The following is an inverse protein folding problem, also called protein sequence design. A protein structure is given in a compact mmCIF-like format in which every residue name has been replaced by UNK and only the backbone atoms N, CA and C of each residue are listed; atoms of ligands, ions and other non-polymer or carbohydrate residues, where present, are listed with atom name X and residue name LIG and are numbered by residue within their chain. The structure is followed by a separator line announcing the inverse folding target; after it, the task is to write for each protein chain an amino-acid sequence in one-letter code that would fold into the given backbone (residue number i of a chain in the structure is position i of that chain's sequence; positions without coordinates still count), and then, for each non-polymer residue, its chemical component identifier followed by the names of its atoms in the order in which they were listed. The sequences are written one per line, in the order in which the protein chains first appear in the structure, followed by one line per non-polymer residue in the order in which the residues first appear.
data_IF_185356447613
#
_entry.id   IF_185356447613
#
_cell.length_a   1.000
_cell.length_b   1.000
_cell.length_c   1.000
_cell.angle_alpha   90.00
_cell.angle_beta   90.00
_cell.angle_gamma   90.00
#
_symmetry.space_group_name_H-M   'P 1'
#
loop_
_entity.id
_entity.type
_entity.pdbx_description
1 polymer ?
#
# COMPACT_ATOMS: atom_id res chain seq x y z
N UNK A 1 72.67 -33.56 16.02
CA UNK A 1 71.42 -33.67 16.53
C UNK A 1 70.34 -33.02 15.33
N UNK A 2 69.76 -33.72 14.59
CA UNK A 2 68.90 -33.15 13.42
C UNK A 2 67.01 -32.80 14.38
N UNK A 3 66.57 -31.47 14.04
CA UNK A 3 65.41 -31.69 14.51
C UNK A 3 64.48 -31.64 13.55
N UNK A 4 63.88 -32.92 14.02
CA UNK A 4 62.31 -33.22 12.88
C UNK A 4 61.50 -31.72 13.33
N UNK A 5 61.20 -30.91 12.11
CA UNK A 5 59.73 -29.93 11.92
C UNK A 5 58.02 -30.87 11.57
N UNK A 6 57.59 -31.72 12.66
CA UNK A 6 56.65 -31.93 12.28
C UNK A 6 55.02 -31.25 11.53
N UNK A 7 55.03 -31.11 10.35
CA UNK A 7 54.31 -30.48 9.66
C UNK A 7 52.83 -31.18 9.97
N UNK A 8 52.32 -30.50 11.28
CA UNK A 8 50.57 -31.37 11.38
C UNK A 8 49.94 -30.03 11.19
N UNK A 9 50.46 -28.86 10.56
CA UNK A 9 48.91 -28.08 10.08
C UNK A 9 47.89 -27.76 9.15
N UNK A 10 48.37 -28.83 8.07
CA UNK A 10 47.59 -28.34 6.60
C UNK A 10 46.01 -28.94 7.13
N UNK A 11 45.74 -30.02 7.88
CA UNK A 11 44.68 -31.13 8.28
C UNK A 11 43.16 -30.16 8.85
N UNK A 12 43.38 -29.72 10.18
CA UNK A 12 42.86 -29.34 10.59
C UNK A 12 41.99 -27.81 9.71
N UNK A 13 43.29 -26.88 9.08
CA UNK A 13 42.46 -26.00 7.88
C UNK A 13 41.08 -27.13 6.67
N UNK A 14 41.94 -28.07 6.60
CA UNK A 14 40.88 -28.69 5.46
C UNK A 14 39.38 -29.13 6.05
N UNK A 15 39.51 -29.68 7.54
CA UNK A 15 38.63 -29.86 8.19
C UNK A 15 37.26 -28.83 8.65
N UNK A 16 37.94 -27.58 9.12
CA UNK A 16 37.14 -26.38 8.95
C UNK A 16 36.26 -25.97 7.66
N UNK A 17 37.01 -25.77 6.41
CA UNK A 17 36.65 -25.01 5.35
C UNK A 17 35.24 -26.64 5.08
N UNK A 18 35.59 -28.02 5.38
CA UNK A 18 34.72 -29.09 4.61
C UNK A 18 33.26 -28.32 5.77
N UNK A 19 33.43 -28.08 7.10
CA UNK A 19 31.88 -27.76 7.75
C UNK A 19 32.20 -26.55 7.31
N UNK A 20 32.06 -25.85 6.64
CA UNK A 20 32.09 -24.34 6.35
C UNK A 20 30.85 -24.76 5.36
N UNK A 21 31.46 -25.32 3.95
CA UNK A 21 30.80 -25.46 3.12
C UNK A 21 29.44 -26.47 3.12
N UNK A 22 29.53 -27.35 4.20
CA UNK A 22 28.28 -27.78 4.64
C UNK A 22 27.03 -27.02 5.08
N UNK A 23 27.74 -26.15 6.03
CA UNK A 23 26.42 -25.13 6.57
C UNK A 23 25.84 -24.38 5.49
N UNK A 24 26.83 -24.16 4.29
CA UNK A 24 26.10 -23.50 3.24
C UNK A 24 25.54 -23.91 2.68
N UNK A 25 25.48 -25.39 2.09
CA UNK A 25 24.66 -26.11 1.41
C UNK A 25 23.72 -26.74 2.01
N UNK A 26 23.73 -26.56 3.57
CA UNK A 26 22.57 -26.94 4.45
C UNK A 26 21.68 -25.62 4.12
N UNK A 27 21.89 -24.35 4.52
CA UNK A 27 20.89 -23.08 4.41
C UNK A 27 20.52 -23.25 3.15
N UNK A 28 21.13 -23.17 1.94
CA UNK A 28 20.71 -23.25 0.68
C UNK A 28 19.36 -24.22 0.50
N UNK A 29 19.82 -25.86 0.56
CA UNK A 29 18.78 -26.68 0.64
C UNK A 29 17.33 -26.85 1.42
N UNK A 30 17.48 -25.81 2.04
CA UNK A 30 16.35 -25.75 3.50
C UNK A 30 15.02 -25.44 2.56
N UNK A 31 15.33 -24.09 2.37
CA UNK A 31 14.34 -23.42 1.11
C UNK A 31 13.55 -24.28 -0.10
N UNK A 32 14.22 -25.34 -0.30
CA UNK A 32 13.31 -26.48 -1.41
C UNK A 32 12.44 -27.53 -0.51
N UNK A 33 12.38 -27.86 0.77
CA UNK A 33 12.14 -28.97 0.98
C UNK A 33 10.73 -28.49 1.65
N UNK A 34 9.64 -28.24 1.26
CA UNK A 34 8.36 -28.80 1.80
C UNK A 34 7.99 -27.52 2.57
N UNK A 35 7.64 -26.35 1.73
CA UNK A 35 5.94 -25.70 1.78
C UNK A 35 4.79 -26.00 0.58
N UNK A 36 4.48 -26.82 1.19
CA UNK A 36 2.63 -27.38 0.76
C UNK A 36 2.64 -25.77 0.62
N UNK A 37 1.65 -24.94 -0.45
CA UNK A 37 1.16 -24.17 -0.29
C UNK A 37 0.44 -24.49 1.07
N UNK A 38 -0.04 -23.77 1.97
CA UNK A 38 -1.42 -23.69 3.15
C UNK A 38 -2.69 -23.93 2.26
N UNK A 39 -3.12 -25.06 2.77
CA UNK A 39 -4.58 -25.37 1.86
C UNK A 39 -5.22 -23.73 1.50
N UNK A 40 -5.42 -23.26 0.65
CA UNK A 40 -6.48 -21.84 -0.13
C UNK A 40 -7.84 -22.31 0.72
N UNK A 41 -8.19 -21.88 1.69
CA UNK A 41 -9.55 -21.95 1.86
C UNK A 41 -9.89 -21.07 1.07
N UNK A 42 -10.99 -21.49 -0.04
CA UNK A 42 -11.68 -20.99 -0.49
C UNK A 42 -12.32 -19.82 -0.33
N UNK A 43 -11.88 -18.58 -0.49
CA UNK A 43 -12.34 -17.18 -0.68
C UNK A 43 -13.12 -17.53 -1.57
N UNK A 44 -14.25 -18.43 -1.11
CA UNK A 44 -15.79 -17.92 -2.16
C UNK A 44 -15.71 -16.33 -1.50
N UNK A 45 -15.69 -15.66 -2.50
CA UNK A 45 -15.03 -14.22 -3.23
C UNK A 45 -16.55 -14.64 -3.49
N UNK A 46 -18.01 -14.07 -2.92
CA UNK A 46 -19.13 -14.03 -2.86
C UNK A 46 -19.21 -12.83 -4.18
N UNK A 47 -19.20 -13.79 -5.26
CA UNK A 47 -19.24 -12.79 -6.61
C UNK A 47 -20.52 -12.07 -6.79
N UNK A 48 -20.28 -10.74 -6.28
CA UNK A 48 -21.63 -9.95 -6.29
C UNK A 48 -21.90 -9.94 -7.99
N UNK A 49 -23.17 -10.39 -8.41
CA UNK A 49 -23.81 -10.17 -9.37
C UNK A 49 -23.38 -9.07 -10.22
N UNK A 50 -22.45 -8.99 -11.06
CA UNK A 50 -21.92 -7.86 -12.11
C UNK A 50 -22.81 -7.00 -12.09
N UNK A 51 -23.39 -5.58 -11.19
CA UNK A 51 -24.17 -4.69 -11.48
C UNK A 51 -23.58 -4.27 -12.71
N UNK A 52 -24.68 -3.99 -13.87
CA UNK A 52 -24.40 -3.56 -15.43
C UNK A 52 -23.98 -2.17 -15.01
N UNK A 53 -23.45 -1.16 -13.77
CA UNK A 53 -23.40 -0.18 -14.07
C UNK A 53 -21.85 0.26 -13.27
N UNK A 54 -21.42 -0.72 -12.88
CA UNK A 54 -20.18 -0.03 -12.41
C UNK A 54 -18.24 -0.22 -13.39
N UNK A 55 -18.71 1.04 -14.14
CA UNK A 55 -17.68 1.03 -15.44
C UNK A 55 -17.10 2.20 -14.96
N UNK A 56 -16.17 2.21 -14.20
CA UNK A 56 -15.59 3.76 -14.05
C UNK A 56 -14.66 3.33 -15.66
N UNK A 57 -14.75 4.06 -16.61
CA UNK A 57 -13.26 4.61 -16.76
C UNK A 57 -12.27 5.24 -16.36
N UNK A 58 -11.06 4.60 -16.33
CA UNK A 58 -10.00 5.32 -15.11
C UNK A 58 -9.18 6.53 -16.00
N UNK A 59 -9.14 7.06 -17.09
CA UNK A 59 -9.17 8.28 -17.95
C UNK A 59 -10.17 9.04 -17.66
N UNK A 60 -11.47 8.74 -17.35
CA UNK A 60 -12.69 10.07 -17.27
C UNK A 60 -12.44 10.81 -15.93
N UNK A 61 -12.11 10.37 -14.95
CA UNK A 61 -11.78 10.45 -13.60
C UNK A 61 -10.52 11.41 -12.90
N UNK A 62 -9.94 12.43 -12.35
CA UNK A 62 -8.66 12.54 -12.36
C UNK A 62 -9.08 13.52 -11.12
N UNK A 63 -7.82 13.12 -10.17
CA UNK A 63 -7.61 13.81 -8.77
C UNK A 63 -6.69 15.05 -9.39
N UNK A 64 -7.17 16.53 -9.58
CA UNK A 64 -6.50 17.43 -9.98
C UNK A 64 -5.67 17.89 -8.82
N UNK A 65 -6.45 18.40 -7.84
CA UNK A 65 -5.75 19.19 -6.41
C UNK A 65 -6.08 17.98 -5.19
N UNK A 66 -5.02 17.64 -4.35
CA UNK A 66 -5.13 16.69 -3.24
C UNK A 66 -3.72 17.36 -2.37
N UNK A 67 -4.15 18.37 -1.39
CA UNK A 67 -3.66 18.74 -0.18
C UNK A 67 -3.92 17.96 1.27
N UNK A 68 -2.92 18.28 2.21
CA UNK A 68 -3.07 17.33 3.68
C UNK A 68 -2.72 18.22 4.45
N UNK A 69 -3.31 18.72 5.45
CA UNK A 69 -3.14 19.48 6.60
C UNK A 69 -3.12 18.18 8.10
N UNK A 70 -2.00 18.53 8.63
CA UNK A 70 -1.94 17.97 9.97
C UNK A 70 -2.10 18.46 10.58
N UNK A 71 -4.04 18.21 11.51
CA UNK A 71 -4.32 19.23 12.58
C UNK A 71 -4.02 18.61 13.74
N UNK A 72 -3.23 19.24 14.93
CA UNK A 72 -2.96 18.61 16.58
C UNK A 72 -1.51 18.17 16.03
N UNK A 73 -0.55 18.46 15.46
CA UNK A 73 0.32 17.80 15.28
C UNK A 73 1.35 18.42 16.75
N UNK A 74 1.02 18.83 17.99
CA UNK A 74 2.07 19.57 18.66
C UNK A 74 3.35 18.75 18.94
N UNK A 75 4.43 19.49 18.75
CA UNK A 75 5.67 18.70 18.87
C UNK A 75 6.10 17.91 20.99
N UNK A 76 5.30 18.34 21.63
CA UNK A 76 5.52 17.57 22.73
C UNK A 76 3.97 16.20 22.75
N UNK A 77 3.38 16.18 21.93
CA UNK A 77 2.31 15.32 22.27
C UNK A 77 3.01 13.95 21.82
N UNK A 78 2.98 13.23 23.07
CA UNK A 78 3.33 11.27 22.84
C UNK A 78 2.26 10.45 21.87
N UNK A 79 1.55 11.10 21.34
CA UNK A 79 0.25 10.30 20.36
C UNK A 79 0.74 9.89 19.18
N UNK A 80 0.42 8.83 19.10
CA UNK A 80 0.91 8.31 17.96
C UNK A 80 0.47 8.65 16.67
N UNK A 81 -0.71 9.24 16.79
CA UNK A 81 -2.08 9.82 15.74
C UNK A 81 -2.15 11.01 16.00
N UNK A 82 -2.58 11.48 14.58
CA UNK A 82 -3.32 12.92 14.59
C UNK A 82 -4.50 13.25 14.08
N UNK A 83 -5.06 14.08 13.26
CA UNK A 83 -6.06 14.27 12.64
C UNK A 83 -5.70 14.75 11.56
N UNK A 84 -6.13 14.46 10.44
CA UNK A 84 -5.19 15.14 8.97
C UNK A 84 -6.91 15.73 8.38
N UNK A 85 -6.85 17.14 7.73
CA UNK A 85 -7.32 17.82 6.98
C UNK A 85 -7.35 17.49 5.25
N UNK A 86 -8.08 17.05 4.70
CA UNK A 86 -7.98 17.10 2.85
C UNK A 86 -8.96 18.09 2.38
N UNK A 87 -8.41 18.43 1.27
CA UNK A 87 -8.65 19.17 0.62
C UNK A 87 -8.49 18.63 -1.32
N UNK A 88 -9.18 18.55 -1.49
CA UNK A 88 -9.36 17.61 -3.12
C UNK A 88 -10.38 18.22 -3.66
N UNK A 89 -9.98 18.04 -5.62
CA UNK A 89 -10.25 18.43 -6.49
C UNK A 89 -10.61 17.28 -7.16
N UNK A 90 -11.58 17.12 -7.63
CA UNK A 90 -11.85 15.90 -8.50
C UNK A 90 -12.54 16.48 -10.46
N UNK A 91 -11.97 16.52 -11.51
CA UNK A 91 -12.45 16.79 -12.82
C UNK A 91 -13.00 15.37 -13.05
N UNK A 92 -13.56 15.52 -14.35
CA UNK A 92 -14.44 14.74 -14.63
C UNK A 92 -14.07 14.66 -16.60
N UNK A 93 -12.86 14.68 -16.96
CA UNK A 93 -12.69 14.52 -18.70
C UNK A 93 -13.47 13.50 -19.16
N UNK A 94 -14.21 12.74 -18.83
CA UNK A 94 -15.32 11.82 -19.43
C UNK A 94 -16.54 12.87 -20.26
N UNK A 95 -17.21 11.59 -20.83
CA UNK A 95 -18.53 11.81 -21.86
C UNK A 95 -19.62 11.29 -20.54
N UNK A 96 -19.62 10.67 -19.49
CA UNK A 96 -20.36 10.59 -18.61
C UNK A 96 -20.47 11.38 -17.28
N UNK A 97 -21.64 11.57 -16.31
CA UNK A 97 -21.44 12.01 -15.54
C UNK A 97 -20.95 10.53 -14.70
N UNK A 98 -20.57 11.40 -13.42
CA UNK A 98 -20.81 9.73 -12.19
C UNK A 98 -21.06 9.95 -10.56
N UNK A 99 -21.30 9.24 -9.81
CA UNK A 99 -21.85 9.74 -8.81
C UNK A 99 -21.48 8.39 -7.75
N UNK A 100 -21.52 8.59 -6.81
CA UNK A 100 -21.21 7.02 -5.65
C UNK A 100 -19.34 7.59 -5.53
N UNK A 101 -18.58 8.35 -5.92
CA UNK A 101 -16.81 7.80 -6.25
C UNK A 101 -16.77 7.27 -4.76
N UNK A 102 -15.89 6.73 -4.98
CA UNK A 102 -14.86 6.03 -4.03
C UNK A 102 -13.61 6.20 -3.87
N UNK A 103 -13.34 6.79 -2.87
CA UNK A 103 -12.39 7.28 -2.98
C UNK A 103 -10.92 6.72 -1.35
N UNK A 104 -9.93 6.06 -2.17
CA UNK A 104 -8.94 6.09 -0.87
C UNK A 104 -7.43 6.86 -1.09
N UNK A 105 -7.35 7.11 0.81
CA UNK A 105 -6.06 7.82 1.00
C UNK A 105 -5.12 7.01 1.88
N UNK A 106 -4.24 6.89 1.16
CA UNK A 106 -2.99 6.57 1.22
C UNK A 106 -2.01 7.14 1.99
N UNK A 107 -2.10 6.99 3.12
CA UNK A 107 -0.92 8.29 4.04
C UNK A 107 0.77 7.33 4.03
N UNK A 108 1.15 8.29 3.60
CA UNK A 108 2.55 8.17 3.52
C UNK A 108 3.68 8.33 4.64
N UNK A 109 4.47 7.78 5.47
CA UNK A 109 5.53 8.01 5.60
C UNK A 109 6.97 9.38 5.23
N UNK A 110 7.78 9.63 5.63
CA UNK A 110 9.18 10.44 5.52
C UNK A 110 10.31 9.32 3.78
N UNK A 111 9.55 7.93 4.24
CA UNK A 111 10.11 7.17 3.33
C UNK A 111 9.67 6.71 2.07
N UNK A 112 8.25 7.12 1.97
CA UNK A 112 7.28 6.52 1.13
C UNK A 112 6.36 5.97 1.51
N UNK A 113 6.46 4.74 2.36
CA UNK A 113 5.98 3.61 3.24
C UNK A 113 4.48 4.26 3.31
N UNK A 114 3.29 3.48 2.64
CA UNK A 114 1.84 3.48 3.45
C UNK A 114 2.11 3.02 4.72
N UNK A 115 1.29 4.29 5.64
CA UNK A 115 1.48 3.62 6.99
C UNK A 115 -0.28 3.22 7.39
N UNK A 116 -1.08 3.97 6.84
CA UNK A 116 -2.73 3.82 6.62
C UNK A 116 -2.54 4.21 5.36
N UNK A 117 -4.27 3.16 5.33
CA UNK A 117 -5.34 3.56 3.91
C UNK A 117 -6.45 4.02 4.62
N UNK A 118 -7.44 4.63 4.47
CA UNK A 118 -8.79 5.10 4.51
C UNK A 118 -9.32 5.15 3.29
N UNK A 119 -10.93 5.16 3.46
CA UNK A 119 -11.62 4.93 2.52
C UNK A 119 -12.50 6.21 2.64
N UNK A 120 -12.95 7.12 1.60
CA UNK A 120 -14.17 7.80 1.31
C UNK A 120 -15.53 8.25 0.53
N UNK A 121 -16.62 7.29 0.83
CA UNK A 121 -17.32 7.85 -0.54
C UNK A 121 -18.00 9.47 -0.87
N UNK A 122 -18.30 9.46 -1.97
CA UNK A 122 -18.53 10.62 -2.09
C UNK A 122 -19.72 10.56 -2.85
N UNK A 123 -21.16 10.89 -2.24
CA UNK A 123 -22.16 10.85 -2.53
C UNK A 123 -22.60 11.76 -3.84
N UNK A 124 -21.64 13.05 -3.91
CA UNK A 124 -21.89 14.18 -5.06
C UNK A 124 -21.62 13.49 -6.56
N UNK A 125 -21.87 14.24 -7.15
CA UNK A 125 -22.19 13.66 -8.86
C UNK A 125 -21.53 14.75 -9.56
N UNK A 126 -20.26 14.51 -10.20
CA UNK A 126 -19.61 14.72 -11.27
C UNK A 126 -20.15 15.06 -12.54
N UNK A 127 -20.36 15.70 -12.87
CA UNK A 127 -21.00 16.08 -14.48
C UNK A 127 -19.82 15.69 -15.60
N UNK A 128 -20.16 15.28 -16.43
CA UNK A 128 -19.28 15.43 -17.71
C UNK A 128 -18.65 16.42 -18.21
N UNK A 129 -17.41 16.75 -18.15
CA UNK A 129 -16.30 18.11 -18.63
C UNK A 129 -16.14 18.87 -17.19
N UNK A 130 -17.15 18.17 -15.97
CA UNK A 130 -17.06 19.10 -15.01
C UNK A 130 -16.26 19.22 -13.67
N UNK A 131 -16.03 19.78 -12.64
CA UNK A 131 -14.92 19.87 -12.02
C UNK A 131 -15.44 20.21 -10.57
N UNK A 132 -15.21 19.32 -9.52
CA UNK A 132 -16.08 19.50 -7.98
C UNK A 132 -14.91 19.17 -7.39
N UNK A 133 -15.18 20.55 -6.33
CA UNK A 133 -13.62 20.41 -5.21
C UNK A 133 -14.59 19.71 -3.79
N UNK A 134 -14.72 18.48 -3.57
CA UNK A 134 -15.04 18.16 -2.12
C UNK A 134 -14.88 18.67 -1.52
N UNK A 135 -15.83 19.08 -0.25
CA UNK A 135 -16.55 19.30 1.07
C UNK A 135 -14.81 19.11 1.98
N UNK A 136 -14.92 19.73 2.89
CA UNK A 136 -13.27 19.45 3.86
C UNK A 136 -13.29 18.49 4.39
N UNK A 137 -12.43 17.14 4.39
CA UNK A 137 -12.70 16.06 5.09
C UNK A 137 -11.60 16.00 5.79
N UNK A 138 -12.21 15.62 7.33
CA UNK A 138 -10.97 15.24 8.07
C UNK A 138 -11.16 13.77 8.82
N UNK A 139 -9.81 13.31 8.54
CA UNK A 139 -9.58 11.90 8.94
C UNK A 139 -9.23 12.39 10.39
N UNK A 140 -9.98 11.31 11.07
CA UNK A 140 -9.60 10.57 12.15
C UNK A 140 -8.00 10.20 12.37
N UNK A 141 -7.51 9.68 13.23
CA UNK A 141 -6.45 8.73 13.88
C UNK A 141 -5.67 8.08 12.74
N UNK A 142 -4.79 9.60 12.17
CA UNK A 142 -3.85 9.85 11.06
C UNK A 142 -2.31 9.33 11.44
N UNK A 143 -1.66 8.52 11.44
CA UNK A 143 -0.16 8.05 11.92
C UNK A 143 0.66 9.75 12.06
N UNK A 144 0.76 10.09 12.99
CA UNK A 144 1.67 11.16 13.29
C UNK A 144 2.84 11.89 12.59
N UNK A 145 3.49 10.43 12.36
CA UNK A 145 4.80 10.59 10.91
C UNK A 145 4.38 10.76 9.69
N UNK A 146 2.96 10.61 9.43
CA UNK A 146 2.51 10.96 8.11
C UNK A 146 3.20 12.17 7.43
N UNK A 147 3.56 12.35 6.16
CA UNK A 147 4.43 13.30 5.29
C UNK A 147 3.59 13.90 4.30
N UNK A 148 2.96 12.73 3.71
CA UNK A 148 2.00 12.89 2.32
C UNK A 148 0.72 11.75 2.39
N UNK A 149 0.08 12.33 1.56
CA UNK A 149 -1.01 11.65 1.10
C UNK A 149 -1.31 11.48 -0.40
N UNK A 150 -1.65 9.99 -0.76
CA UNK A 150 -1.95 9.48 -2.36
C UNK A 150 -3.37 9.48 -2.03
N UNK A 151 -3.94 10.14 -3.18
CA UNK A 151 -5.33 9.67 -3.01
C UNK A 151 -5.54 9.29 -4.49
N UNK A 152 -6.59 7.94 -4.69
CA UNK A 152 -7.00 6.94 -5.61
C UNK A 152 -8.53 7.23 -5.61
N UNK A 153 -9.40 6.81 -7.10
CA UNK A 153 -10.31 6.45 -7.31
C UNK A 153 -10.29 4.86 -7.33
N UNK A 154 -11.20 4.18 -6.28
CA UNK A 154 -11.16 3.18 -6.74
C UNK A 154 -12.69 2.69 -7.23
N UNK A 155 -13.22 3.41 -7.02
CA UNK A 155 -14.56 3.21 -8.20
C UNK A 155 -16.08 4.10 -8.40
N UNK A 156 -17.02 4.43 -9.01
CA UNK A 156 -17.69 5.24 -9.46
C UNK A 156 -18.98 4.38 -10.22
N UNK A 157 -20.10 4.90 -10.12
CA UNK A 157 -21.34 4.82 -10.59
C UNK A 157 -21.45 5.77 -11.55
N UNK A 158 -21.62 5.08 -12.81
CA UNK A 158 -21.99 6.10 -13.98
C UNK A 158 -23.43 6.86 -13.82
N UNK A 159 -23.71 7.79 -13.92
CA UNK A 159 -25.23 8.08 -13.67
C UNK A 159 -26.03 8.13 -15.16
N UNK A 160 -26.89 6.93 -14.95
CA UNK A 160 -27.94 6.74 -16.16
C UNK A 160 -28.48 7.78 -16.20
N UNK A 161 -28.51 8.15 -17.49
CA UNK A 161 -29.20 9.52 -18.15
C UNK A 161 -30.61 8.68 -18.02
N UNK A 162 -32.19 9.19 -16.94
CA UNK A 162 -33.03 8.60 -17.29
C UNK A 162 -34.15 9.82 -18.02
#
# INVERSE_FOLDING_TARGET
MTQVRSSHFPWAFLSLIALFVLEIVWTLVRPYQGKKPPPQQGEIVKQSKPTPTRVLRPADLQVTLSEIELIGRDSSSKHKDTRAKHRLTIQNNGSVAYRNIMLEFAYQDRKGKTTKTNTCLLEETVGAGHTVSIPEFVADSVPAQTTSCVVAIRHADMESKQ
#
